data_IF_218135540137
#
_entry.id   IF_218135540137
#
_cell.length_a   1.000
_cell.length_b   1.000
_cell.length_c   1.000
_cell.angle_alpha   90.00
_cell.angle_beta   90.00
_cell.angle_gamma   90.00
#
_symmetry.space_group_name_H-M   'P 1'
#
loop_
_entity.id
_entity.type
_entity.pdbx_description
1 polymer ?
#
# COMPACT_ATOMS: atom_id res chain seq x y z
N UNK A 1 6.19 27.04 51.91
CA UNK A 1 5.35 26.49 51.10
C UNK A 1 6.08 26.06 49.41
N UNK A 2 5.78 25.12 49.50
CA UNK A 2 6.67 24.69 47.86
C UNK A 2 5.37 24.59 46.88
N UNK A 3 5.15 25.52 45.93
CA UNK A 3 4.23 25.81 44.96
C UNK A 3 4.94 25.38 43.51
N UNK A 4 5.94 24.31 43.36
CA UNK A 4 6.61 23.15 42.14
C UNK A 4 5.24 23.25 40.92
N UNK A 5 5.87 24.05 40.26
CA UNK A 5 6.06 22.91 38.40
C UNK A 5 4.68 22.61 37.95
N UNK A 6 3.88 23.06 37.14
CA UNK A 6 3.58 22.28 35.84
C UNK A 6 3.40 22.75 34.44
N UNK A 7 4.73 22.89 33.82
CA UNK A 7 5.10 23.14 32.82
C UNK A 7 6.30 22.09 32.29
N UNK A 8 5.54 21.31 31.63
CA UNK A 8 6.25 19.89 30.36
C UNK A 8 5.39 19.21 29.69
N UNK A 9 5.80 19.75 28.40
CA UNK A 9 5.84 18.30 27.27
C UNK A 9 4.77 18.80 26.11
N UNK A 10 4.96 19.69 25.76
CA UNK A 10 4.57 19.67 24.07
C UNK A 10 5.42 19.86 23.23
N UNK A 11 6.63 18.57 23.32
CA UNK A 11 7.54 19.32 22.02
C UNK A 11 8.03 17.61 21.81
N UNK A 12 7.57 17.09 20.14
CA UNK A 12 7.95 16.60 19.54
C UNK A 12 6.94 15.25 18.36
N UNK A 13 6.61 16.34 17.62
CA UNK A 13 5.57 15.93 17.09
C UNK A 13 6.00 16.74 15.63
N UNK A 14 6.90 17.21 15.51
CA UNK A 14 7.23 18.37 14.14
C UNK A 14 8.48 18.16 13.45
N UNK A 15 9.09 16.94 13.55
CA UNK A 15 10.57 16.31 12.73
C UNK A 15 10.27 15.47 11.58
N UNK A 16 9.00 14.81 10.84
CA UNK A 16 8.63 13.79 10.07
C UNK A 16 8.25 14.73 8.54
N UNK A 17 7.85 15.47 8.44
CA UNK A 17 7.30 16.70 6.91
C UNK A 17 8.36 17.00 6.25
N UNK A 18 9.32 16.78 6.52
CA UNK A 18 10.92 17.35 5.72
C UNK A 18 11.67 16.15 5.40
N UNK A 19 11.20 15.52 3.84
CA UNK A 19 11.67 14.07 3.17
C UNK A 19 10.78 13.71 2.28
N UNK A 20 10.57 14.29 1.38
CA UNK A 20 9.88 13.79 0.01
C UNK A 20 10.40 12.50 -0.08
N UNK A 21 10.76 11.43 -0.02
CA UNK A 21 10.68 10.10 0.05
C UNK A 21 9.39 9.59 -1.15
N UNK A 22 9.99 9.39 -2.09
CA UNK A 22 8.53 9.02 -3.24
C UNK A 22 8.33 7.74 -3.22
N UNK A 23 7.47 7.13 -2.86
CA UNK A 23 6.96 6.21 -2.47
C UNK A 23 7.59 4.96 -3.42
N UNK A 24 7.43 3.86 -2.38
CA UNK A 24 8.38 2.50 -2.98
C UNK A 24 8.26 1.65 -2.43
N UNK A 25 7.55 0.40 -3.16
CA UNK A 25 6.87 -0.67 -3.03
C UNK A 25 7.82 -2.01 -2.38
N UNK A 26 7.40 -2.95 -1.78
CA UNK A 26 8.83 -4.10 -0.97
C UNK A 26 9.06 -5.34 -1.28
N UNK A 27 8.72 -4.78 -2.71
CA UNK A 27 9.27 -6.28 -3.18
C UNK A 27 10.99 -5.81 -2.92
N UNK A 28 11.82 -6.91 -3.11
CA UNK A 28 13.01 -6.62 -2.89
C UNK A 28 14.36 -6.01 -3.44
N UNK A 29 14.29 -4.51 -2.81
CA UNK A 29 14.99 -3.42 -3.20
C UNK A 29 15.82 -2.56 -2.45
N UNK A 30 17.16 -3.13 -2.06
CA UNK A 30 18.21 -3.00 -1.14
C UNK A 30 17.93 -0.96 -0.40
N UNK A 31 17.73 -0.50 -1.41
CA UNK A 31 17.73 0.84 -1.59
C UNK A 31 16.55 1.75 -1.52
N UNK A 32 15.79 1.02 -0.99
CA UNK A 32 14.20 1.16 -0.71
C UNK A 32 14.11 0.69 0.81
N UNK A 33 13.58 2.26 1.63
CA UNK A 33 13.03 2.12 2.95
C UNK A 33 11.38 1.15 2.60
N UNK A 34 11.35 0.12 3.36
CA UNK A 34 10.00 -0.63 3.75
C UNK A 34 9.25 0.56 3.88
N UNK A 35 8.21 -0.04 3.10
CA UNK A 35 6.61 0.90 2.62
C UNK A 35 5.83 1.08 4.49
N UNK A 36 5.28 -0.06 4.70
CA UNK A 36 4.66 0.17 6.01
C UNK A 36 5.55 0.53 7.47
N UNK A 37 5.52 1.32 8.08
CA UNK A 37 6.57 1.71 9.30
C UNK A 37 5.94 0.43 10.35
N UNK A 38 7.11 0.11 10.69
CA UNK A 38 7.22 -1.09 11.81
C UNK A 38 7.92 -0.64 13.07
N UNK A 39 6.86 -0.76 13.62
CA UNK A 39 7.68 0.24 15.56
C UNK A 39 8.60 -1.01 16.09
N UNK A 40 9.42 -0.44 16.97
CA UNK A 40 10.32 -0.77 17.20
C UNK A 40 9.73 -2.16 18.62
N UNK A 41 8.81 -2.01 18.23
CA UNK A 41 8.19 -3.39 19.24
C UNK A 41 8.03 -4.46 18.10
N UNK A 42 8.29 -4.53 16.29
CA UNK A 42 8.01 -5.08 15.54
C UNK A 42 6.78 -5.26 15.43
N UNK A 43 5.71 -4.46 15.68
CA UNK A 43 4.52 -4.19 15.33
C UNK A 43 4.48 -3.18 14.07
N UNK A 44 3.62 -3.71 13.15
CA UNK A 44 3.23 -3.10 12.05
C UNK A 44 2.04 -2.09 12.54
N UNK A 45 2.46 -0.43 11.80
CA UNK A 45 1.56 0.11 11.77
C UNK A 45 0.50 0.72 10.26
N UNK A 46 -0.90 0.62 10.55
CA UNK A 46 -1.11 1.18 8.60
C UNK A 46 -0.47 2.79 8.87
N UNK A 47 -0.32 3.00 7.55
CA UNK A 47 -0.09 4.28 6.77
C UNK A 47 -1.42 5.09 6.99
N UNK A 48 -1.40 6.66 7.67
CA UNK A 48 -2.27 7.78 7.12
C UNK A 48 -3.05 7.45 5.66
N UNK A 49 -4.07 7.10 5.15
CA UNK A 49 -4.82 7.12 3.98
C UNK A 49 -4.26 8.18 2.75
N UNK A 50 -4.06 9.58 3.70
CA UNK A 50 -2.99 10.65 2.23
C UNK A 50 -1.82 9.80 2.12
N UNK A 51 -1.35 9.46 2.81
CA UNK A 51 0.19 8.72 2.59
C UNK A 51 0.32 7.60 1.96
N UNK A 52 -0.24 6.42 2.01
CA UNK A 52 -0.33 5.38 1.50
C UNK A 52 -1.19 5.85 -0.27
N UNK A 53 -2.19 6.48 -0.12
CA UNK A 53 -2.67 7.07 -1.45
C UNK A 53 -1.32 8.00 -2.56
N UNK A 54 -0.68 8.71 -1.93
CA UNK A 54 0.54 8.74 -2.72
C UNK A 54 1.78 7.85 -2.77
N UNK A 55 1.92 7.14 -2.21
CA UNK A 55 2.39 6.14 -2.60
C UNK A 55 2.21 5.17 -3.78
N UNK A 56 0.69 4.78 -3.55
CA UNK A 56 0.57 3.60 -4.78
C UNK A 56 -0.04 4.70 -5.79
N UNK A 57 -0.26 6.04 -5.69
CA UNK A 57 -0.10 6.89 -6.74
C UNK A 57 1.36 6.71 -7.88
N UNK A 58 2.43 6.69 -7.12
CA UNK A 58 4.06 6.68 -7.79
C UNK A 58 3.96 5.29 -8.15
N UNK A 59 3.63 3.79 -7.71
CA UNK A 59 3.33 2.88 -8.36
C UNK A 59 2.69 2.78 -9.53
N UNK A 60 1.06 3.25 -9.47
CA UNK A 60 0.73 3.43 -10.39
C UNK A 60 1.45 4.33 -12.01
N UNK A 61 1.92 5.74 -11.64
CA UNK A 61 1.90 6.34 -12.28
C UNK A 61 3.41 5.55 -13.09
N UNK A 62 4.27 4.61 -12.69
CA UNK A 62 5.49 3.87 -12.85
C UNK A 62 4.92 2.69 -13.78
N UNK A 63 3.64 2.43 -13.85
CA UNK A 63 3.19 1.29 -15.22
C UNK A 63 2.63 2.24 -16.32
N UNK A 64 2.35 3.42 -16.02
CA UNK A 64 1.87 3.92 -17.39
C UNK A 64 3.28 4.29 -18.51
N UNK A 65 3.04 3.68 -19.45
CA UNK A 65 3.82 4.26 -20.85
C UNK A 65 3.39 4.97 -21.53
N UNK A 66 4.46 6.06 -22.11
CA UNK A 66 4.16 6.92 -22.80
C UNK A 66 3.77 6.70 -23.92
N UNK A 67 2.68 7.77 -24.39
CA UNK A 67 3.06 7.18 -25.85
C UNK A 67 3.79 8.19 -26.90
N UNK A 68 3.83 7.58 -28.08
CA UNK A 68 4.96 7.90 -28.82
C UNK A 68 5.13 9.69 -28.96
N UNK A 69 6.33 9.99 -28.70
CA UNK A 69 6.98 11.17 -28.72
C UNK A 69 6.94 11.85 -27.30
N UNK A 70 6.08 10.99 -26.28
CA UNK A 70 5.67 11.80 -25.39
C UNK A 70 6.81 11.32 -23.92
N UNK A 71 7.27 12.63 -23.16
CA UNK A 71 8.25 12.26 -22.21
C UNK A 71 7.18 11.18 -20.86
N UNK A 72 8.44 10.21 -20.49
CA UNK A 72 7.54 9.23 -19.28
C UNK A 72 7.65 9.90 -18.11
N UNK A 73 6.26 9.23 -17.24
CA UNK A 73 5.83 10.48 -15.62
C UNK A 73 7.61 10.54 -15.23
N UNK A 74 7.33 11.61 -14.56
CA UNK A 74 8.34 11.49 -13.34
C UNK A 74 9.25 10.26 -12.44
N UNK A 75 7.78 9.81 -12.01
CA UNK A 75 7.72 8.77 -11.21
C UNK A 75 8.52 7.04 -12.15
N UNK A 76 8.10 6.99 -13.42
CA UNK A 76 8.37 5.79 -14.25
C UNK A 76 9.77 6.36 -14.42
N UNK A 77 10.06 7.43 -15.44
CA UNK A 77 11.53 8.10 -15.23
C UNK A 77 12.57 7.68 -14.53
N UNK A 78 12.28 7.88 -13.30
CA UNK A 78 13.08 7.48 -11.60
C UNK A 78 13.40 5.98 -12.04
N UNK A 79 12.72 5.15 -12.25
CA UNK A 79 12.65 3.44 -12.12
C UNK A 79 13.25 3.35 -13.63
N UNK A 80 13.17 3.73 -14.71
CA UNK A 80 13.63 3.57 -15.81
C UNK A 80 15.48 3.86 -15.73
N UNK A 81 15.74 5.10 -14.90
CA UNK A 81 16.71 5.86 -14.59
C UNK A 81 18.04 4.55 -13.61
N UNK A 82 16.92 3.78 -13.02
CA UNK A 82 17.98 2.85 -11.94
C UNK A 82 17.82 1.34 -12.86
N UNK A 83 17.25 0.59 -13.31
CA UNK A 83 16.92 0.04 -14.60
C UNK A 83 18.37 0.01 -15.06
N UNK A 84 18.35 1.31 -15.85
CA UNK A 84 19.51 1.67 -16.64
C UNK A 84 20.94 1.43 -16.33
N UNK A 85 21.39 1.86 -14.97
CA UNK A 85 22.22 2.06 -14.27
C UNK A 85 22.68 0.46 -13.72
N UNK A 86 21.30 -0.60 -13.33
CA UNK A 86 21.68 -1.66 -12.78
C UNK A 86 22.25 -2.30 -13.68
N UNK A 87 21.44 -2.08 -14.85
CA UNK A 87 21.61 -2.99 -16.41
C UNK A 87 23.11 -3.08 -16.53
N UNK A 88 23.76 -2.05 -16.41
CA UNK A 88 25.88 -2.00 -15.84
C UNK A 88 26.11 -2.96 -15.59
N UNK A 89 25.84 -3.26 -14.09
CA UNK A 89 26.17 -3.93 -13.54
C UNK A 89 27.08 -5.74 -14.41
N UNK A 90 28.07 -6.10 -14.89
CA UNK A 90 28.79 -7.30 -15.17
C UNK A 90 28.35 -8.80 -13.96
N UNK A 91 28.00 -9.43 -14.79
CA UNK A 91 27.79 -10.69 -13.80
C UNK A 91 26.91 -10.56 -12.07
N UNK A 92 26.03 -9.98 -12.41
CA UNK A 92 24.96 -9.53 -11.48
C UNK A 92 24.96 -11.32 -10.07
N UNK A 93 24.98 -10.99 -8.60
CA UNK A 93 24.37 -11.79 -7.92
C UNK A 93 23.29 -11.49 -7.89
N UNK A 94 22.27 -12.95 -7.22
CA UNK A 94 21.30 -12.96 -7.02
C UNK A 94 20.31 -12.47 -6.46
N UNK A 95 20.60 -11.45 -5.37
CA UNK A 95 20.49 -10.02 -4.66
C UNK A 95 20.06 -8.98 -5.67
N UNK A 96 21.34 -8.89 -6.65
CA UNK A 96 21.60 -7.65 -7.27
C UNK A 96 20.39 -8.01 -8.74
N UNK A 97 19.70 -9.19 -8.96
CA UNK A 97 19.10 -9.47 -10.21
C UNK A 97 17.67 -9.41 -9.69
N UNK A 98 17.41 -9.74 -8.22
CA UNK A 98 16.21 -9.74 -7.40
C UNK A 98 15.95 -8.08 -7.29
N UNK A 99 17.04 -6.97 -7.08
CA UNK A 99 16.52 -5.92 -7.29
C UNK A 99 16.02 -5.24 -8.35
N UNK A 100 16.87 -5.58 -9.54
CA UNK A 100 16.77 -5.08 -11.03
C UNK A 100 15.00 -5.34 -11.57
N UNK A 101 15.18 -7.32 -11.31
CA UNK A 101 13.44 -7.50 -11.44
C UNK A 101 12.73 -6.70 -10.48
N UNK A 102 12.15 -6.36 -9.62
CA UNK A 102 11.49 -5.41 -8.73
C UNK A 102 11.31 -4.00 -9.62
N UNK A 103 12.15 -3.34 -10.21
CA UNK A 103 12.33 -2.00 -10.80
C UNK A 103 11.74 -2.65 -12.24
N UNK A 104 11.91 -3.78 -12.81
CA UNK A 104 11.14 -4.13 -14.12
C UNK A 104 9.76 -4.32 -13.82
N UNK A 105 9.34 -4.73 -12.86
CA UNK A 105 7.59 -5.01 -12.58
C UNK A 105 6.95 -3.84 -12.11
N UNK A 106 7.69 -3.04 -11.53
CA UNK A 106 7.43 -1.62 -11.07
C UNK A 106 7.45 -0.51 -12.48
N UNK A 107 7.79 -1.28 -13.58
CA UNK A 107 7.29 -0.70 -14.67
C UNK A 107 6.53 -1.28 -15.96
N UNK A 108 5.73 -1.83 -15.06
CA UNK A 108 5.26 -3.67 -15.71
C UNK A 108 6.45 -4.36 -17.20
N UNK A 109 7.18 -4.82 -16.59
CA UNK A 109 8.23 -5.77 -17.94
C UNK A 109 8.37 -6.80 -17.09
N UNK A 110 7.23 -7.70 -16.79
CA UNK A 110 7.07 -9.11 -16.30
C UNK A 110 8.29 -9.59 -16.78
N UNK A 111 8.10 -9.92 -18.57
CA UNK A 111 8.90 -10.75 -19.04
C UNK A 111 10.73 -10.34 -19.23
N UNK A 112 11.10 -9.38 -18.86
CA UNK A 112 12.59 -9.16 -18.76
C UNK A 112 12.48 -9.56 -17.12
N UNK A 113 11.59 -9.35 -16.02
CA UNK A 113 12.06 -9.74 -14.51
C UNK A 113 12.29 -11.18 -14.60
N UNK A 114 11.03 -12.14 -15.23
CA UNK A 114 11.70 -13.32 -15.44
C UNK A 114 13.39 -13.62 -16.08
N UNK A 115 13.20 -13.37 -17.42
CA UNK A 115 14.42 -13.06 -18.25
C UNK A 115 15.83 -12.87 -16.73
N UNK A 116 15.41 -11.90 -16.08
CA UNK A 116 16.77 -11.52 -15.30
C UNK A 116 16.87 -12.73 -14.19
N UNK A 117 15.69 -13.47 -13.76
CA UNK A 117 16.08 -14.05 -12.61
C UNK A 117 15.79 -15.18 -12.45
N UNK A 118 15.37 -16.12 -13.71
CA UNK A 118 15.33 -17.39 -14.45
C UNK A 118 16.89 -18.02 -13.99
N UNK A 119 17.79 -17.53 -15.00
CA UNK A 119 19.25 -18.16 -14.51
C UNK A 119 19.74 -18.40 -13.12
N UNK A 120 19.39 -17.58 -12.22
CA UNK A 120 19.52 -17.35 -10.65
C UNK A 120 18.59 -18.73 -10.13
N UNK A 121 17.77 -19.19 -10.72
CA UNK A 121 16.62 -19.91 -9.98
C UNK A 121 17.34 -21.35 -9.64
N UNK A 122 18.26 -21.72 -10.76
CA UNK A 122 19.13 -23.17 -11.08
C UNK A 122 20.75 -22.80 -10.13
N UNK A 123 21.06 -21.36 -9.66
CA UNK A 123 21.95 -21.12 -8.74
C UNK A 123 22.10 -22.43 -8.16
N UNK A 124 23.56 -23.23 -7.33
CA UNK A 124 23.62 -24.20 -6.67
C UNK A 124 22.94 -24.18 -5.44
N UNK A 125 23.14 -22.88 -5.07
CA UNK A 125 22.67 -22.21 -3.43
C UNK A 125 21.66 -20.79 -4.06
N UNK A 126 20.00 -21.38 -4.04
CA UNK A 126 19.34 -20.61 -4.64
C UNK A 126 18.76 -19.49 -3.49
N UNK A 127 18.82 -18.38 -4.27
CA UNK A 127 18.60 -17.32 -3.20
C UNK A 127 16.65 -16.77 -3.06
N UNK A 128 17.01 -16.37 -1.44
CA UNK A 128 15.01 -15.91 -1.49
C UNK A 128 14.41 -15.24 -2.13
N UNK A 129 15.33 -13.94 -2.54
CA UNK A 129 14.32 -13.06 -3.16
C UNK A 129 14.30 -13.19 -4.98
N UNK A 130 15.19 -13.93 -5.12
CA UNK A 130 15.10 -14.41 -6.62
C UNK A 130 13.85 -15.88 -6.23
N UNK A 131 13.22 -16.31 -5.65
CA UNK A 131 11.77 -17.07 -5.93
C UNK A 131 11.32 -16.20 -5.19
N UNK A 132 11.01 -15.13 -4.62
CA UNK A 132 9.59 -14.27 -4.36
C UNK A 132 9.58 -13.59 -5.55
N UNK A 133 11.05 -12.75 -6.17
CA UNK A 133 10.79 -12.35 -7.26
C UNK A 133 10.21 -12.71 -8.61
N UNK A 134 10.21 -14.11 -8.38
CA UNK A 134 10.02 -14.99 -9.70
C UNK A 134 8.68 -15.09 -9.35
N UNK A 135 7.96 -15.75 -7.84
CA UNK A 135 6.57 -15.36 -7.66
C UNK A 135 5.58 -14.26 -8.04
N UNK A 136 6.32 -12.84 -7.70
CA UNK A 136 6.04 -11.83 -8.17
C UNK A 136 5.43 -11.53 -9.89
N UNK A 137 6.64 -12.02 -10.67
CA UNK A 137 6.51 -11.92 -11.66
C UNK A 137 5.47 -12.82 -12.51
N UNK A 138 5.38 -13.35 -12.36
CA UNK A 138 4.15 -15.13 -12.31
C UNK A 138 2.92 -14.06 -12.88
N UNK A 139 2.68 -14.07 -10.73
CA UNK A 139 2.15 -13.37 -11.05
C UNK A 139 1.23 -11.98 -11.80
N UNK A 140 2.43 -10.72 -11.65
CA UNK A 140 2.09 -10.07 -12.55
C UNK A 140 1.18 -10.33 -14.29
N UNK A 141 2.10 -11.59 -14.46
CA UNK A 141 1.18 -12.21 -15.65
C UNK A 141 -0.21 -12.64 -15.46
N UNK A 142 -0.60 -13.04 -14.26
CA UNK A 142 -1.60 -13.57 -13.90
C UNK A 142 -1.78 -15.64 -14.23
N UNK A 143 -0.41 -15.80 -14.21
CA UNK A 143 -0.04 -17.31 -14.14
C UNK A 143 0.09 -17.74 -12.38
N UNK A 144 -1.02 -17.72 -11.82
CA UNK A 144 -0.76 -17.90 -10.26
C UNK A 144 -0.56 -19.41 -9.99
N UNK A 145 -0.63 -20.07 -10.38
CA UNK A 145 0.12 -21.80 -10.06
C UNK A 145 1.74 -21.70 -9.84
N UNK A 146 1.86 -20.98 -11.14
CA UNK A 146 3.82 -20.52 -10.92
C UNK A 146 3.93 -19.46 -9.91
N UNK A 147 3.49 -18.69 -10.06
CA UNK A 147 3.13 -17.76 -8.59
C UNK A 147 3.24 -18.21 -7.00
N UNK A 148 2.63 -19.20 -7.00
CA UNK A 148 2.30 -19.71 -5.81
C UNK A 148 3.43 -20.88 -5.60
N UNK A 149 3.79 -21.72 -6.71
CA UNK A 149 4.80 -22.48 -6.80
C UNK A 149 6.49 -21.83 -6.32
N UNK A 150 6.57 -21.01 -6.78
CA UNK A 150 7.79 -20.23 -6.42
C UNK A 150 7.97 -19.80 -5.13
N UNK A 151 7.05 -19.18 -4.74
CA UNK A 151 6.66 -18.39 -3.75
C UNK A 151 6.95 -19.40 -2.57
N UNK A 152 6.85 -20.92 -2.65
CA UNK A 152 6.71 -22.29 -1.89
C UNK A 152 7.77 -22.54 -2.12
N UNK A 153 8.43 -22.75 -2.92
CA UNK A 153 9.91 -22.53 -3.23
C UNK A 153 11.05 -21.96 -2.26
N UNK A 154 10.28 -20.69 -2.83
CA UNK A 154 11.33 -19.64 -1.98
C UNK A 154 11.82 -20.41 0.00
N UNK A 155 9.80 -20.34 0.61
CA UNK A 155 9.76 -20.66 2.02
C UNK A 155 10.61 -21.73 2.34
N UNK A 156 10.46 -22.77 1.63
CA UNK A 156 11.24 -23.84 1.99
C UNK A 156 12.25 -24.51 1.47
N UNK A 157 13.19 -23.82 0.31
CA UNK A 157 14.40 -24.34 0.02
C UNK A 157 15.44 -23.31 0.40
N UNK A 158 15.35 -21.91 0.65
CA UNK A 158 15.97 -20.83 0.83
C UNK A 158 15.90 -20.02 2.15
N UNK A 159 14.60 -19.98 2.54
CA UNK A 159 14.37 -18.82 3.60
C UNK A 159 14.86 -17.49 3.96
N UNK A 160 14.17 -16.70 3.99
CA UNK A 160 14.42 -15.11 4.53
C UNK A 160 15.67 -15.27 5.26
N UNK A 161 16.59 -14.68 4.45
CA UNK A 161 18.13 -14.03 5.05
C UNK A 161 17.73 -13.57 6.79
N UNK A 162 18.64 -13.87 7.71
CA UNK A 162 18.60 -13.38 8.81
C UNK A 162 18.84 -11.69 9.17
N UNK A 163 19.82 -11.70 8.28
CA UNK A 163 19.40 -9.74 7.98
C UNK A 163 19.60 -9.39 6.60
N UNK A 164 18.67 -8.45 6.13
CA UNK A 164 18.48 -7.96 5.16
C UNK A 164 18.46 -6.63 5.17
N UNK A 165 19.41 -6.54 4.01
CA UNK A 165 20.15 -4.13 3.72
C UNK A 165 18.70 -3.45 3.64
N UNK A 166 19.10 -3.04 4.53
CA UNK A 166 18.10 -1.59 4.71
C UNK A 166 16.98 -1.62 5.65
N UNK A 167 16.49 -2.95 6.28
CA UNK A 167 15.66 -3.21 7.51
C UNK A 167 15.64 -3.56 8.85
N UNK A 168 14.93 -3.50 9.58
CA UNK A 168 15.38 -3.34 11.05
C UNK A 168 15.15 -5.27 10.78
N UNK A 169 15.25 -5.89 11.94
CA UNK A 169 15.02 -7.15 12.61
C UNK A 169 13.15 -6.56 12.75
N UNK A 170 12.26 -5.96 13.22
CA UNK A 170 11.34 -6.15 13.31
C UNK A 170 10.59 -5.90 11.81
N UNK A 171 11.05 -5.26 11.27
CA UNK A 171 10.94 -4.92 9.36
C UNK A 171 10.62 -6.20 8.66
N UNK A 172 11.82 -6.73 8.99
CA UNK A 172 11.94 -7.98 8.45
C UNK A 172 11.28 -9.65 8.57
N UNK A 173 11.37 -9.59 10.45
CA UNK A 173 10.40 -10.20 10.87
C UNK A 173 8.76 -10.32 10.87
N UNK A 174 8.76 -8.99 9.86
CA UNK A 174 7.25 -9.01 9.42
C UNK A 174 6.93 -9.02 8.39
N UNK A 175 8.27 -8.87 7.46
CA UNK A 175 7.84 -9.41 5.84
C UNK A 175 7.66 -10.82 5.87
N UNK A 176 8.81 -11.48 6.74
CA UNK A 176 8.83 -13.07 6.56
C UNK A 176 7.35 -14.04 7.04
N UNK A 177 6.42 -12.99 8.03
CA UNK A 177 5.24 -13.12 8.49
C UNK A 177 4.59 -13.01 6.90
N UNK A 178 4.35 -11.82 6.49
CA UNK A 178 3.81 -11.78 5.35
C UNK A 178 3.77 -12.72 4.02
N UNK A 179 5.23 -12.92 4.35
CA UNK A 179 5.54 -13.99 2.88
C UNK A 179 4.96 -15.70 3.27
N UNK A 180 4.70 -15.63 4.60
CA UNK A 180 4.40 -17.15 5.17
C UNK A 180 2.90 -17.33 5.34
N UNK A 181 2.62 -16.26 5.52
CA UNK A 181 0.68 -16.48 5.82
C UNK A 181 -0.20 -15.65 4.68
N UNK A 182 0.32 -14.14 4.51
CA UNK A 182 -1.05 -13.54 3.30
C UNK A 182 -0.91 -13.29 2.27
N UNK A 183 0.60 -13.76 1.47
CA UNK A 183 1.06 -13.89 -0.06
C UNK A 183 0.42 -15.20 -0.15
N UNK A 184 1.21 -15.87 0.39
CA UNK A 184 0.30 -17.74 0.04
C UNK A 184 -0.82 -17.85 -0.19
N UNK A 185 -1.71 -17.01 0.54
CA UNK A 185 -3.16 -17.11 0.91
C UNK A 185 -3.78 -16.37 -0.39
N UNK A 186 -3.03 -14.99 -0.89
CA UNK A 186 -3.44 -14.15 -1.68
C UNK A 186 -3.33 -15.06 -2.69
N UNK A 187 -2.05 -15.94 -3.17
CA UNK A 187 -1.85 -16.55 -4.32
C UNK A 187 -3.03 -17.44 -4.82
N UNK A 188 -3.23 -18.35 -3.67
CA UNK A 188 -4.23 -19.37 -3.53
C UNK A 188 -5.62 -19.00 -3.94
N UNK A 189 -5.81 -17.91 -3.72
CA UNK A 189 -7.51 -17.20 -4.16
C UNK A 189 -7.77 -17.13 -5.45
N UNK A 190 -6.29 -16.48 -6.12
CA UNK A 190 -6.23 -15.89 -7.42
C UNK A 190 -5.78 -17.25 -7.81
N UNK A 191 -5.21 -18.35 -8.15
CA UNK A 191 -5.29 -19.19 -8.54
C UNK A 191 -6.51 -19.90 -8.69
N UNK A 192 -7.41 -20.36 -7.54
CA UNK A 192 -8.74 -20.71 -7.07
C UNK A 192 -9.74 -20.24 -8.34
N UNK A 193 -9.81 -18.84 -8.70
CA UNK A 193 -10.61 -18.02 -9.28
C UNK A 193 -10.20 -18.11 -10.60
N UNK A 194 -9.18 -18.38 -10.79
CA UNK A 194 -8.47 -18.69 -11.98
C UNK A 194 -8.58 -19.50 -12.93
N UNK A 195 -8.76 -20.86 -11.95
CA UNK A 195 -9.49 -21.98 -12.27
C UNK A 195 -11.13 -22.42 -12.58
N UNK A 196 -11.54 -21.64 -11.56
CA UNK A 196 -13.05 -22.09 -11.71
C UNK A 196 -13.70 -21.11 -12.87
N UNK A 197 -12.97 -19.57 -13.16
CA UNK A 197 -13.07 -19.15 -14.47
C UNK A 197 -12.45 -20.05 -15.66
N UNK A 198 -11.81 -20.98 -15.68
CA UNK A 198 -11.04 -21.93 -16.70
C UNK A 198 -12.31 -22.69 -17.41
N UNK A 199 -12.63 -22.14 -19.06
CA UNK A 199 -14.05 -22.82 -19.51
C UNK A 199 -15.26 -22.45 -19.43
N UNK A 200 -15.50 -21.34 -18.85
CA UNK A 200 -16.47 -20.02 -18.66
C UNK A 200 -16.79 -19.41 -20.08
N UNK A 201 -17.62 -19.42 -20.24
CA UNK A 201 -18.38 -18.55 -21.79
C UNK A 201 -18.20 -17.11 -21.21
N UNK A 202 -18.42 -16.20 -21.99
CA UNK A 202 -18.62 -14.91 -21.50
C UNK A 202 -19.75 -14.30 -20.95
N UNK A 203 -20.63 -15.03 -20.83
CA UNK A 203 -22.14 -14.66 -19.98
C UNK A 203 -22.39 -15.57 -18.99
N UNK A 204 -21.30 -16.55 -18.63
CA UNK A 204 -21.18 -16.99 -17.52
C UNK A 204 -19.86 -16.64 -16.60
N UNK A 205 -19.28 -16.13 -17.09
CA UNK A 205 -17.99 -14.90 -16.82
C UNK A 205 -18.59 -13.84 -16.03
N UNK A 206 -19.38 -13.01 -17.03
CA UNK A 206 -19.95 -11.82 -16.67
C UNK A 206 -21.26 -11.64 -15.35
N UNK A 207 -22.17 -13.88 -15.42
CA UNK A 207 -22.88 -13.55 -14.54
C UNK A 207 -21.93 -13.55 -13.31
N UNK A 208 -20.66 -14.29 -13.20
CA UNK A 208 -20.09 -14.71 -12.15
C UNK A 208 -19.23 -13.46 -11.21
N UNK A 209 -18.71 -12.41 -12.30
CA UNK A 209 -18.14 -11.23 -11.95
C UNK A 209 -19.07 -10.43 -11.44
N UNK A 210 -20.38 -10.14 -11.69
CA UNK A 210 -21.75 -9.61 -11.13
C UNK A 210 -21.94 -10.17 -9.85
N UNK A 211 -22.00 -11.72 -9.47
CA UNK A 211 -21.83 -11.75 -8.11
C UNK A 211 -20.43 -12.05 -7.34
N UNK A 212 -19.48 -11.27 -7.77
CA UNK A 212 -18.07 -11.19 -7.12
C UNK A 212 -18.34 -10.19 -5.42
N UNK A 213 -17.78 -11.00 -5.11
CA UNK A 213 -17.68 -10.31 -3.27
C UNK A 213 -16.66 -9.68 -2.93
N UNK A 214 -16.41 -9.38 -1.71
CA UNK A 214 -15.03 -9.02 -1.16
C UNK A 214 -14.24 -10.00 -1.25
N UNK A 215 -12.48 -9.61 -1.18
CA UNK A 215 -11.92 -10.91 -1.50
C UNK A 215 -11.31 -11.06 0.05
N UNK A 216 -11.70 -12.74 -0.11
CA UNK A 216 -11.68 -13.47 1.14
C UNK A 216 -10.63 -13.86 1.98
N UNK A 217 -9.32 -13.01 1.87
CA UNK A 217 -8.07 -12.78 2.61
C UNK A 217 -7.88 -13.30 3.74
N UNK A 218 -8.56 -12.65 4.75
CA UNK A 218 -8.94 -13.19 6.04
C UNK A 218 -10.39 -13.75 6.38
N UNK A 219 -10.63 -14.97 7.50
CA UNK A 219 -8.80 -14.97 8.47
C UNK A 219 -7.72 -16.30 7.72
N UNK A 220 -6.81 -16.18 8.02
CA UNK A 220 -6.19 -17.34 6.74
C UNK A 220 -6.45 -18.45 6.94
N UNK A 221 -7.04 -19.03 8.06
CA UNK A 221 -7.71 -20.72 8.02
C UNK A 221 -9.43 -20.37 8.37
N UNK A 222 -10.37 -21.28 7.93
CA UNK A 222 -11.40 -21.16 8.43
C UNK A 222 -12.67 -20.60 7.30
N UNK A 223 -14.02 -20.17 8.08
CA UNK A 223 -14.89 -18.65 7.23
C UNK A 223 -14.40 -17.54 6.81
N UNK A 224 -14.24 -17.12 5.72
CA UNK A 224 -14.11 -16.01 5.52
C UNK A 224 -14.90 -15.10 6.40
N UNK A 225 -14.10 -13.49 7.38
CA UNK A 225 -14.58 -12.42 7.10
C UNK A 225 -15.91 -11.83 6.35
N UNK A 226 -16.95 -11.98 7.09
CA UNK A 226 -18.32 -10.87 6.26
C UNK A 226 -18.63 -9.64 6.86
N UNK A 227 -18.01 -8.60 6.32
CA UNK A 227 -18.26 -7.54 6.36
C UNK A 227 -19.85 -6.54 6.13
N UNK A 228 -20.43 -7.53 7.69
CA UNK A 228 -21.52 -7.45 8.09
C UNK A 228 -21.62 -7.05 9.63
N UNK A 229 -22.70 -6.54 9.88
CA UNK A 229 -23.03 -5.97 11.17
C UNK A 229 -23.69 -7.34 12.09
N UNK A 230 -24.02 -7.51 13.22
CA UNK A 230 -24.30 -8.61 14.02
C UNK A 230 -25.34 -9.20 13.52
N UNK A 231 -26.58 -8.22 12.91
CA UNK A 231 -27.99 -8.64 12.27
C UNK A 231 -27.69 -9.49 10.65
N UNK A 232 -26.14 -10.00 10.31
CA UNK A 232 -25.62 -10.10 9.23
C UNK A 232 -25.96 -9.40 7.81
N UNK A 233 -26.49 -8.05 8.10
CA UNK A 233 -26.43 -7.10 6.91
C UNK A 233 -25.29 -6.37 7.06
N UNK A 234 -24.99 -5.77 5.32
CA UNK A 234 -24.09 -4.40 5.35
C UNK A 234 -24.56 -3.54 5.97
N UNK A 235 -23.18 -2.64 6.75
CA UNK A 235 -23.76 -1.45 7.55
C UNK A 235 -22.47 -0.53 7.56
N UNK A 236 -22.68 0.68 6.68
CA UNK A 236 -21.26 1.70 6.72
C UNK A 236 -20.46 1.94 8.07
N UNK A 237 -19.50 1.34 8.00
CA UNK A 237 -18.52 1.49 9.34
C UNK A 237 -18.32 0.96 10.45
N UNK A 238 -19.77 -0.48 9.96
CA UNK A 238 -19.86 -0.90 11.75
C UNK A 238 -19.69 -2.74 10.78
N UNK A 239 -19.14 -3.40 11.84
CA UNK A 239 -18.30 -4.91 11.72
C UNK A 239 -18.76 -5.35 12.79
N UNK A 240 -19.65 -6.65 12.75
CA UNK A 240 -20.29 -7.45 13.90
C UNK A 240 -18.94 -7.93 14.79
N UNK A 241 -18.76 -8.22 16.22
CA UNK A 241 -17.99 -8.21 16.88
C UNK A 241 -17.32 -9.73 16.39
N UNK A 242 -18.18 -10.70 16.44
CA UNK A 242 -17.71 -11.98 15.50
C UNK A 242 -16.32 -11.77 14.47
N UNK A 243 -17.26 -11.43 13.59
CA UNK A 243 -16.38 -11.37 11.97
C UNK A 243 -14.90 -10.01 12.84
N UNK A 244 -14.90 -8.97 13.39
CA UNK A 244 -13.85 -8.38 13.86
C UNK A 244 -12.83 -9.01 14.47
N UNK A 245 -13.25 -10.04 15.35
CA UNK A 245 -12.79 -10.99 16.31
C UNK A 245 -11.60 -11.93 14.93
N UNK A 246 -12.10 -12.29 13.69
CA UNK A 246 -11.36 -12.87 12.83
C UNK A 246 -10.18 -12.28 12.29
N UNK A 247 -10.49 -10.87 11.85
CA UNK A 247 -9.12 -9.97 11.87
C UNK A 247 -7.79 -10.02 12.42
N UNK A 248 -6.63 -10.05 12.21
CA UNK A 248 -5.57 -10.01 12.81
C UNK A 248 -5.67 -8.54 13.37
N UNK A 249 -4.81 -8.39 14.17
CA UNK A 249 -4.61 -7.00 14.52
C UNK A 249 -4.17 -5.87 14.00
N UNK A 250 -3.01 -6.24 12.43
CA UNK A 250 -2.02 -5.61 12.05
C UNK A 250 -2.85 -5.90 10.34
N UNK A 251 -4.54 -6.62 10.18
CA UNK A 251 -5.12 -6.92 8.98
C UNK A 251 -5.01 -5.52 8.20
N UNK A 252 -4.99 -4.39 8.54
CA UNK A 252 -5.35 -2.64 7.57
C UNK A 252 -3.52 -2.81 7.18
N UNK A 253 -2.69 -2.40 7.73
CA UNK A 253 -1.40 -2.60 7.62
C UNK A 253 -0.88 -3.71 6.24
N UNK A 254 -1.00 -4.96 6.73
CA UNK A 254 -1.52 -6.56 5.74
C UNK A 254 -1.73 -5.84 4.15
N UNK A 255 -3.10 -5.47 4.27
CA UNK A 255 -3.55 -4.93 2.84
C UNK A 255 -3.12 -3.65 2.17
N UNK A 256 -2.77 -2.92 3.15
CA UNK A 256 -2.04 -1.61 2.85
C UNK A 256 -0.87 -2.30 1.84
N UNK A 257 0.21 -3.45 2.61
CA UNK A 257 1.73 -3.80 2.17
C UNK A 257 1.39 -4.55 1.02
N UNK A 258 0.04 -5.40 0.45
CA UNK A 258 -0.52 -5.96 -0.26
C UNK A 258 -1.03 -5.66 -1.56
N UNK A 259 -1.30 -4.15 -1.40
CA UNK A 259 -1.96 -3.35 -2.70
C UNK A 259 -0.95 -2.81 -3.05
N UNK A 260 0.27 -2.27 -2.28
CA UNK A 260 1.33 -1.53 -2.88
C UNK A 260 2.41 -2.57 -3.36
N UNK A 261 2.35 -4.06 -3.09
CA UNK A 261 2.49 -5.33 -4.10
C UNK A 261 1.83 -5.52 -5.18
N UNK A 262 0.66 -5.21 -5.52
CA UNK A 262 -0.15 -5.76 -6.47
C UNK A 262 -0.77 -4.26 -6.40
N UNK A 263 -0.28 -3.32 -7.33
CA UNK A 263 -1.48 -1.85 -7.45
C UNK A 263 -2.58 -2.34 -8.41
N UNK A 264 -2.05 -2.92 -9.33
CA UNK A 264 -3.13 -3.05 -9.98
C UNK A 264 -4.38 -4.31 -9.78
N UNK A 265 -4.60 -4.56 -8.49
CA UNK A 265 -5.77 -5.35 -8.18
C UNK A 265 -6.77 -4.59 -7.48
N UNK A 266 -7.91 -4.75 -8.36
CA UNK A 266 -8.96 -3.91 -7.11
C UNK A 266 -9.32 -4.70 -6.44
N UNK A 267 -9.82 -6.06 -6.65
CA UNK A 267 -10.81 -6.67 -5.39
C UNK A 267 -9.87 -6.65 -3.84
N UNK A 268 -8.42 -6.71 -3.98
CA UNK A 268 -7.73 -6.24 -2.92
C UNK A 268 -7.94 -5.19 -2.84
N UNK A 269 -7.87 -3.79 -3.69
CA UNK A 269 -8.02 -2.35 -2.84
C UNK A 269 -9.47 -2.17 -2.37
N UNK A 270 -10.96 -3.10 -2.72
CA UNK A 270 -11.71 -3.51 -2.54
C UNK A 270 -11.87 -3.86 -0.95
N UNK A 271 -10.86 -4.78 -0.63
CA UNK A 271 -10.81 -5.34 1.00
C UNK A 271 -10.52 -3.98 1.88
N UNK A 272 -9.63 -3.55 1.18
CA UNK A 272 -9.03 -2.38 1.59
C UNK A 272 -9.59 -1.15 2.46
N UNK A 273 -10.57 -0.77 1.13
CA UNK A 273 -11.61 0.16 1.71
C UNK A 273 -12.58 -0.50 3.57
N UNK A 274 -13.26 -1.57 2.38
CA UNK A 274 -14.13 -2.31 3.72
C UNK A 274 -13.18 -2.79 5.34
N UNK A 275 -11.69 -2.74 5.07
CA UNK A 275 -11.16 -2.60 6.50
C UNK A 275 -10.94 -1.28 7.12
N UNK A 276 -10.86 -0.09 5.43
CA UNK A 276 -10.83 1.57 6.32
C UNK A 276 -12.52 1.72 7.27
N UNK A 277 -13.38 1.52 6.70
CA UNK A 277 -14.30 1.19 7.16
C UNK A 277 -14.41 0.92 8.42
N UNK A 278 -14.23 -0.43 8.78
CA UNK A 278 -13.94 -0.99 9.99
C UNK A 278 -13.66 0.01 10.86
N UNK A 279 -11.61 0.02 10.14
CA UNK A 279 -11.31 1.08 11.05
C UNK A 279 -12.18 2.43 11.83
N UNK A 280 -13.24 2.61 11.24
CA UNK A 280 -14.37 3.97 11.15
C UNK A 280 -13.68 4.82 10.41
N UNK A 281 -12.66 4.82 9.23
CA UNK A 281 -12.22 6.01 8.32
C UNK A 281 -13.34 5.82 7.41
N UNK A 282 -14.92 6.10 7.81
CA UNK A 282 -15.87 5.80 6.60
C UNK A 282 -15.27 6.88 5.38
N UNK A 283 -14.55 7.84 5.10
CA UNK A 283 -14.29 8.90 4.15
C UNK A 283 -13.07 8.13 3.39
N UNK A 284 -12.30 7.48 4.07
CA UNK A 284 -11.36 6.47 3.10
C UNK A 284 -11.76 5.64 2.26
N UNK A 285 -12.76 5.04 3.10
CA UNK A 285 -13.56 4.22 2.63
C UNK A 285 -14.23 4.04 1.66
N UNK A 286 -14.85 5.11 1.22
CA UNK A 286 -15.80 5.51 0.05
C UNK A 286 -15.06 6.31 -0.87
N UNK A 287 -13.90 6.98 -0.57
CA UNK A 287 -13.13 7.80 -1.67
C UNK A 287 -12.61 6.39 -2.66
N UNK A 288 -12.01 5.11 -1.81
CA UNK A 288 -11.33 3.80 -2.65
C UNK A 288 -12.51 3.24 -3.69
N UNK A 289 -14.01 2.80 -2.56
CA UNK A 289 -14.68 2.41 -3.89
C UNK A 289 -15.35 2.99 -4.99
N UNK A 290 -15.13 4.32 -5.03
CA UNK A 290 -15.16 5.39 -5.89
C UNK A 290 -14.28 4.94 -6.98
N UNK A 291 -13.00 5.32 -6.62
CA UNK A 291 -11.92 4.32 -7.58
C UNK A 291 -12.37 3.20 -7.94
N UNK A 292 -13.01 2.50 -7.00
CA UNK A 292 -13.11 0.96 -7.67
C UNK A 292 -13.80 0.97 -8.91
N UNK A 293 -14.66 2.29 -8.57
CA UNK A 293 -16.42 1.83 -9.64
C UNK A 293 -15.70 2.55 -10.70
N UNK A 294 -15.19 3.53 -10.70
CA UNK A 294 -14.70 4.51 -11.98
C UNK A 294 -13.66 4.66 -12.24
N UNK A 295 -12.81 4.22 -11.45
CA UNK A 295 -11.40 4.98 -12.16
C UNK A 295 -10.55 3.26 -12.88
N UNK A 296 -11.52 2.32 -11.69
CA UNK A 296 -10.87 0.67 -12.28
C UNK A 296 -11.90 -0.16 -12.92
N UNK A 297 -12.86 0.96 -13.48
CA UNK A 297 -13.89 0.10 -13.87
C UNK A 297 -14.85 -1.42 -13.73
N UNK A 298 -14.81 -1.43 -11.67
CA UNK A 298 -15.33 -2.05 -11.42
C UNK A 298 -16.34 -2.27 -11.01
N UNK A 299 -17.39 -1.74 -11.62
CA UNK A 299 -18.65 -1.25 -11.45
C UNK A 299 -19.90 -2.17 -12.12
N UNK A 300 -19.46 -3.23 -12.19
CA UNK A 300 -20.75 -4.00 -12.31
C UNK A 300 -20.94 -5.25 -11.56
N UNK A 301 -20.05 -5.03 -10.56
CA UNK A 301 -20.09 -6.01 -9.09
C UNK A 301 -21.34 -5.80 -7.95
N UNK A 302 -22.27 -6.27 -7.59
CA UNK A 302 -23.34 -6.09 -7.23
C UNK A 302 -23.29 -5.18 -5.96
N UNK A 303 -22.39 -6.48 -5.05
CA UNK A 303 -22.27 -6.13 -3.77
C UNK A 303 -21.06 -4.85 -3.85
N UNK A 304 -19.95 -4.31 -4.31
CA UNK A 304 -19.60 -3.51 -5.08
C UNK A 304 -20.06 -1.90 -4.18
N UNK A 305 -21.39 -2.31 -5.54
CA UNK A 305 -21.95 -1.04 -5.92
C UNK A 305 -23.03 -0.67 -4.80
N UNK A 306 -23.05 -1.60 -3.93
CA UNK A 306 -24.29 -1.79 -2.82
C UNK A 306 -23.57 -1.01 -1.73
N UNK A 307 -21.83 -1.38 -1.09
CA UNK A 307 -21.41 -1.05 -0.41
C UNK A 307 -20.97 0.46 -0.73
N UNK A 308 -20.56 0.74 -1.63
CA UNK A 308 -20.09 2.08 -2.27
C UNK A 308 -21.43 3.13 -1.61
N UNK A 309 -22.38 2.89 -2.30
CA UNK A 309 -23.46 3.41 -1.98
C UNK A 309 -23.73 3.94 -0.37
N UNK A 310 -24.17 2.78 0.14
CA UNK A 310 -24.21 3.19 1.60
C UNK A 310 -22.88 3.80 2.41
N UNK A 311 -21.71 3.36 2.15
CA UNK A 311 -20.31 4.31 2.57
C UNK A 311 -20.41 5.85 1.99
N UNK A 312 -20.47 5.94 0.66
CA UNK A 312 -20.79 7.72 0.17
C UNK A 312 -21.41 8.31 1.07
N UNK A 313 -23.30 7.60 1.16
CA UNK A 313 -24.22 7.84 1.72
C UNK A 313 -23.43 8.32 3.50
N UNK A 314 -22.64 7.62 3.90
CA UNK A 314 -22.38 7.86 5.28
C UNK A 314 -21.18 8.98 5.27
N UNK A 315 -20.58 9.11 4.75
CA UNK A 315 -19.41 10.14 4.52
C UNK A 315 -20.22 11.36 4.14
N UNK A 316 -20.96 11.34 3.18
CA UNK A 316 -21.56 12.85 3.18
C UNK A 316 -22.34 13.20 4.14
N UNK A 317 -23.04 12.41 4.95
CA UNK A 317 -23.60 12.56 6.73
C UNK A 317 -22.69 12.91 7.31
N UNK A 318 -21.69 12.19 7.94
CA UNK A 318 -20.45 13.10 8.49
C UNK A 318 -20.60 14.82 8.19
N UNK A 319 -20.42 14.82 6.94
CA UNK A 319 -20.09 16.07 5.98
C UNK A 319 -20.93 17.28 6.45
N UNK A 320 -22.06 16.94 6.73
CA UNK A 320 -23.49 17.58 6.89
C UNK A 320 -23.15 17.56 8.45
N UNK A 321 -22.73 17.27 9.34
CA UNK A 321 -23.08 17.21 10.89
C UNK A 321 -21.44 18.01 10.97
N UNK A 322 -20.62 18.18 9.90
CA UNK A 322 -19.23 18.89 10.23
C UNK A 322 -19.55 20.74 9.97
N UNK A 323 -20.76 21.30 10.39
CA UNK A 323 -20.24 22.80 10.38
C UNK A 323 -20.94 23.74 11.28
N UNK A 324 -20.19 24.58 12.16
CA UNK A 324 -19.93 25.87 12.75
C UNK A 324 -19.41 25.77 13.98
N UNK A 325 -18.60 25.09 14.60
CA UNK A 325 -17.95 25.62 15.73
C UNK A 325 -16.08 25.79 15.50
N UNK A 326 -15.52 26.06 14.41
CA UNK A 326 -14.88 27.01 14.67
C UNK A 326 -14.61 28.38 15.81
N UNK A 327 -13.48 28.06 16.07
CA UNK A 327 -13.38 29.36 16.87
C UNK A 327 -13.34 30.63 16.45
N UNK A 328 -14.77 31.38 16.22
CA UNK A 328 -14.62 33.17 15.91
C UNK A 328 -13.33 33.23 15.76
N UNK A 329 -12.31 33.04 14.80
CA UNK A 329 -11.48 34.11 14.54
C UNK A 329 -11.66 35.74 14.54
N UNK A 330 -12.24 36.46 15.61
CA UNK A 330 -12.44 37.87 15.12
C UNK A 330 -11.13 38.19 14.75
N UNK A 331 -11.43 39.29 13.97
CA UNK A 331 -10.32 40.04 13.05
C UNK A 331 -9.32 40.66 13.93
N UNK A 332 -9.08 40.85 15.34
CA UNK A 332 -7.93 40.86 16.23
C UNK A 332 -7.41 39.69 16.22
N UNK A 333 -7.33 38.59 16.09
CA UNK A 333 -6.15 37.76 16.03
C UNK A 333 -6.04 37.02 14.68
N UNK A 334 -6.60 37.84 13.42
CA UNK A 334 -5.78 37.81 12.21
C UNK A 334 -4.96 38.51 12.26
N UNK A 335 -5.22 39.87 12.81
CA UNK A 335 -3.99 40.92 12.92
C UNK A 335 -3.06 40.86 13.72
N UNK A 336 -3.21 40.04 14.94
CA UNK A 336 -2.06 39.84 15.64
C UNK A 336 -0.91 38.98 15.37
N UNK A 337 -1.36 37.94 13.58
CA UNK A 337 -1.06 36.89 13.18
C UNK A 337 -0.37 37.71 12.03
N UNK A 338 -0.42 38.76 11.36
CA UNK A 338 0.05 39.62 10.19
C UNK A 338 0.78 40.39 11.40
N UNK A 339 0.48 41.24 12.50
CA UNK A 339 1.60 42.18 12.73
C UNK A 339 3.17 41.52 13.09
N UNK A 340 2.76 40.15 13.90
CA UNK A 340 3.97 39.19 14.20
C UNK A 340 4.60 38.80 12.96
N UNK A 341 3.96 38.53 12.07
CA UNK A 341 5.12 38.01 10.55
C UNK A 341 5.57 39.37 10.15
N UNK A 342 5.01 40.41 9.92
CA UNK A 342 5.66 41.48 9.91
C UNK A 342 6.77 42.42 10.91
N UNK A 343 6.92 41.84 11.80
CA UNK A 343 8.04 42.72 12.54
C UNK A 343 8.86 41.64 11.98
N UNK A 344 8.77 40.11 12.35
CA UNK A 344 9.66 39.45 11.91
C UNK A 344 10.47 39.66 10.74
N UNK A 345 9.60 40.11 9.68
CA UNK A 345 10.20 40.59 8.50
C UNK A 345 10.81 42.28 8.22
N UNK A 346 10.91 42.34 9.45
CA UNK A 346 11.46 44.00 9.56
C UNK A 346 12.87 43.60 10.23
N UNK A 347 12.09 42.68 11.05
CA UNK A 347 13.83 42.36 11.96
C UNK A 347 14.66 41.52 10.76
N UNK A 348 14.46 40.89 10.10
CA UNK A 348 15.18 39.90 9.19
C UNK A 348 16.08 41.22 7.70
N UNK A 349 15.18 42.38 7.76
CA UNK A 349 15.22 43.07 6.71
C UNK A 349 16.30 43.72 7.65
N UNK A 350 16.44 44.43 8.94
CA UNK A 350 17.49 44.98 9.46
C UNK A 350 18.28 44.41 9.81
N UNK A 351 18.40 43.32 10.10
CA UNK A 351 19.61 42.60 10.39
C UNK A 351 20.24 42.43 9.06
N UNK A 352 20.03 42.33 7.85
CA UNK A 352 20.21 42.25 6.58
C UNK A 352 21.24 43.41 6.23
N UNK A 353 20.69 44.72 6.35
CA UNK A 353 20.97 46.17 6.43
C UNK A 353 22.87 46.34 6.96
N UNK A 354 22.02 45.96 8.73
CA UNK A 354 23.64 46.26 9.54
C UNK A 354 24.46 45.20 8.83
N UNK A 355 24.50 44.03 8.61
CA UNK A 355 25.52 43.07 8.07
C UNK A 355 26.10 44.13 6.72
N UNK A 356 25.40 44.62 5.94
CA UNK A 356 26.39 44.97 5.16
C UNK A 356 27.45 46.43 4.76
N UNK A 357 27.23 47.19 6.10
CA UNK A 357 28.18 48.01 6.68
C UNK A 357 28.75 47.50 7.49
#
# INVERSE_FOLDING_TARGET
MRGAAFAAGVAALAALLAGGGGGRASLYSPDDPFAVPVGSDGKPAPLPFDEFKRRLAVLTNALVEPKAGEKPNPDRARFLDRIAKQEKVPKRTAPEAAALATDLLRVGQSDRALGVLGPHAADRRPDYFVFTGLASAHAARGEWADALRYHQEGQFDTKMPETVKGLSKGQRDWWARLDADAVPRFYQIRRQETEERRGLGPAERHAADETEDVLPLFPLSGEPVRFVNAAGEYEAGVLAPAEQAKLPPDALATVQQLVLWFPGDTRLYWLLAELYAAAGDVRAAAQILDECTWGRQYGNRKVLVAHRHALRAAADALDRVEPLEGPAFGLGTIGVYFGVVGALAVLALVRTVLKRR
#
